data_IF_148062630390
#
_entry.id   IF_148062630390
#
_cell.length_a   1.000
_cell.length_b   1.000
_cell.length_c   1.000
_cell.angle_alpha   90.00
_cell.angle_beta   90.00
_cell.angle_gamma   90.00
#
_symmetry.space_group_name_H-M   'P 1'
#
loop_
_entity.id
_entity.type
_entity.pdbx_description
1 polymer ?
#
# COMPACT_ATOMS: atom_id res chain seq x y z
N UNK A 1 16.83 -3.06 -6.83
CA UNK A 1 17.43 -3.60 -5.37
C UNK A 1 18.45 -4.79 -5.94
N UNK A 2 19.65 -4.97 -5.58
CA UNK A 2 20.67 -5.89 -5.95
C UNK A 2 20.34 -6.85 -4.94
N UNK A 3 20.89 -8.26 -4.92
CA UNK A 3 20.71 -9.42 -3.99
C UNK A 3 21.97 -9.00 -2.47
N UNK A 4 22.75 -8.22 -3.08
CA UNK A 4 23.95 -7.92 -2.20
C UNK A 4 23.03 -7.19 -0.87
N UNK A 5 22.15 -6.00 -1.22
CA UNK A 5 21.53 -5.02 -0.50
C UNK A 5 20.49 -5.68 0.19
N UNK A 6 19.97 -7.05 -0.05
CA UNK A 6 18.77 -7.90 0.55
C UNK A 6 19.90 -8.74 1.47
N UNK A 7 21.02 -9.47 0.88
CA UNK A 7 21.33 -10.07 2.05
C UNK A 7 22.42 -9.11 3.08
N UNK A 8 22.80 -8.01 2.68
CA UNK A 8 22.96 -7.46 3.98
C UNK A 8 21.98 -7.06 5.08
N UNK A 9 20.90 -6.53 4.69
CA UNK A 9 19.45 -6.42 5.76
C UNK A 9 19.33 -7.91 6.48
N UNK A 10 19.66 -8.86 5.76
CA UNK A 10 18.98 -9.77 6.58
C UNK A 10 19.82 -10.77 7.77
N UNK A 11 21.53 -10.21 7.01
CA UNK A 11 23.00 -10.53 8.12
C UNK A 11 22.35 -9.54 9.55
N UNK A 12 21.83 -8.29 8.78
CA UNK A 12 21.69 -7.04 10.44
C UNK A 12 20.67 -7.44 11.34
N UNK A 13 19.88 -8.69 10.77
CA UNK A 13 18.58 -8.75 11.95
C UNK A 13 18.88 -9.91 13.36
N UNK A 14 17.82 -9.19 14.02
CA UNK A 14 18.17 -10.23 15.02
C UNK A 14 17.08 -10.73 15.31
N UNK A 15 17.00 -11.98 16.78
CA UNK A 15 15.94 -13.00 16.88
C UNK A 15 14.91 -12.17 17.12
N UNK A 16 14.07 -12.72 16.53
CA UNK A 16 12.69 -12.21 16.62
C UNK A 16 12.18 -11.17 15.49
N UNK A 17 12.90 -10.41 14.80
CA UNK A 17 12.94 -9.26 14.47
C UNK A 17 11.55 -9.53 12.95
N UNK A 18 11.12 -8.99 12.12
CA UNK A 18 10.26 -8.42 11.21
C UNK A 18 10.97 -7.86 9.80
N UNK A 19 11.41 -8.48 9.10
CA UNK A 19 11.25 -7.78 7.97
C UNK A 19 10.17 -7.91 6.88
N UNK A 20 9.94 -6.46 6.74
CA UNK A 20 8.89 -5.92 5.82
C UNK A 20 8.97 -5.58 4.49
N UNK A 21 9.05 -6.71 3.46
CA UNK A 21 8.73 -6.01 1.85
C UNK A 21 7.60 -5.59 1.38
N UNK A 22 7.55 -4.33 0.93
CA UNK A 22 6.60 -3.95 0.16
C UNK A 22 6.43 -3.92 -1.37
N UNK A 23 5.53 -4.47 -2.25
CA UNK A 23 5.22 -4.63 -3.79
C UNK A 23 6.12 -5.68 -3.84
N UNK A 24 6.45 -7.14 -3.39
CA UNK A 24 7.18 -8.30 -3.44
C UNK A 24 7.21 -8.46 -4.31
N UNK A 25 5.97 -8.79 -5.43
CA UNK A 25 6.05 -8.97 -7.05
C UNK A 25 6.87 -8.41 -7.82
N UNK A 26 7.63 -6.92 -7.16
CA UNK A 26 8.58 -6.51 -7.46
C UNK A 26 10.04 -7.09 -7.63
N UNK A 27 10.32 -7.80 -6.91
CA UNK A 27 11.86 -8.93 -6.95
C UNK A 27 12.20 -9.06 -7.86
N UNK A 28 13.48 -9.29 -8.23
CA UNK A 28 14.04 -10.06 -9.05
C UNK A 28 14.39 -11.43 -9.06
N UNK A 29 13.99 -12.13 -10.02
CA UNK A 29 14.32 -13.80 -9.91
C UNK A 29 15.93 -13.51 -8.70
N UNK A 30 17.11 -12.72 -8.89
CA UNK A 30 18.14 -13.07 -8.58
C UNK A 30 18.17 -12.96 -6.90
N UNK A 31 17.01 -12.05 -6.75
CA UNK A 31 17.17 -11.60 -5.14
C UNK A 31 15.43 -12.71 -4.87
N UNK A 32 14.67 -13.13 -5.24
CA UNK A 32 14.19 -14.32 -4.51
C UNK A 32 14.89 -15.51 -4.27
N UNK A 33 15.96 -15.70 -5.07
CA UNK A 33 16.95 -16.51 -4.97
C UNK A 33 17.53 -16.90 -3.89
N UNK A 34 18.11 -15.34 -2.92
CA UNK A 34 18.20 -15.32 -1.64
C UNK A 34 17.37 -15.40 -0.38
N UNK A 35 16.11 -15.26 -0.83
CA UNK A 35 14.87 -15.76 0.17
C UNK A 35 14.79 -16.87 0.49
N UNK A 36 15.06 -17.55 -0.36
CA UNK A 36 14.79 -19.08 -0.52
C UNK A 36 15.32 -19.67 0.73
N UNK A 37 16.93 -20.13 0.72
CA UNK A 37 17.45 -20.17 1.97
C UNK A 37 17.44 -19.44 3.34
N UNK A 38 16.97 -18.20 3.19
CA UNK A 38 16.87 -17.25 4.46
C UNK A 38 15.53 -17.65 5.12
N UNK A 39 14.31 -18.37 3.97
CA UNK A 39 13.47 -18.66 4.61
C UNK A 39 13.10 -20.07 4.90
N UNK A 40 13.65 -21.16 4.33
CA UNK A 40 13.74 -22.28 4.82
C UNK A 40 14.53 -23.22 5.60
N UNK A 41 15.77 -22.26 5.84
CA UNK A 41 16.78 -22.84 6.58
C UNK A 41 17.54 -21.98 7.71
N UNK A 42 16.73 -20.98 7.34
CA UNK A 42 17.55 -19.76 8.23
C UNK A 42 18.98 -19.25 8.01
N UNK A 43 19.64 -19.67 6.74
CA UNK A 43 21.06 -19.19 6.29
C UNK A 43 21.03 -18.56 4.63
N UNK A 44 21.87 -17.86 4.55
CA UNK A 44 22.59 -17.36 3.54
C UNK A 44 23.86 -18.22 2.77
N UNK A 45 23.46 -18.04 1.73
CA UNK A 45 24.54 -18.69 0.74
C UNK A 45 25.75 -17.65 0.11
N UNK A 46 26.52 -17.41 0.23
CA UNK A 46 27.14 -16.30 -0.35
C UNK A 46 28.75 -16.54 -1.40
N UNK A 47 28.65 -16.00 -2.44
CA UNK A 47 29.51 -16.79 -3.48
C UNK A 47 30.63 -15.21 -3.28
N UNK A 48 31.78 -16.10 -2.62
CA UNK A 48 32.99 -15.23 -2.69
C UNK A 48 34.14 -16.09 -4.06
N UNK A 49 34.78 -14.70 -4.56
CA UNK A 49 35.94 -14.81 -5.42
C UNK A 49 35.01 -15.05 -6.82
N UNK A 50 35.57 -14.94 -7.84
CA UNK A 50 35.28 -15.14 -9.29
C UNK A 50 35.92 -16.16 -9.58
N UNK A 51 35.34 -17.20 -11.24
CA UNK A 51 35.83 -18.05 -12.30
C UNK A 51 35.99 -19.69 -11.07
N UNK A 52 36.48 -20.77 -11.17
CA UNK A 52 36.39 -22.08 -10.73
C UNK A 52 37.13 -21.86 -9.35
N UNK A 53 37.75 -20.98 -8.95
CA UNK A 53 37.77 -20.77 -7.30
C UNK A 53 37.19 -19.97 -6.76
N UNK A 54 35.67 -19.33 -7.19
CA UNK A 54 34.85 -19.01 -6.31
C UNK A 54 34.23 -20.06 -4.62
N UNK A 55 34.13 -19.94 -3.83
CA UNK A 55 33.71 -20.32 -2.45
C UNK A 55 32.57 -20.10 -2.23
N UNK A 56 31.48 -20.91 -1.87
CA UNK A 56 30.09 -20.61 -1.05
C UNK A 56 30.92 -20.56 0.33
N UNK A 57 30.37 -19.50 0.80
CA UNK A 57 30.08 -19.64 2.56
C UNK A 57 28.67 -19.65 2.56
N UNK A 58 28.12 -20.84 3.77
CA UNK A 58 27.04 -20.33 4.57
C UNK A 58 27.00 -19.41 5.80
N UNK A 59 26.06 -18.76 5.93
CA UNK A 59 26.00 -17.94 7.09
C UNK A 59 24.78 -17.81 7.24
N UNK A 60 24.55 -18.21 8.83
CA UNK A 60 23.12 -18.77 9.41
C UNK A 60 22.81 -17.45 9.58
N UNK A 61 21.82 -17.30 9.98
CA UNK A 61 20.46 -15.92 10.21
C UNK A 61 19.84 -16.42 11.88
N UNK A 62 19.30 -15.17 12.00
CA UNK A 62 18.81 -15.74 13.59
C UNK A 62 16.91 -15.47 12.91
N UNK A 63 16.51 -16.49 13.81
CA UNK A 63 15.09 -16.52 13.02
C UNK A 63 13.99 -15.01 12.95
N UNK A 64 14.05 -15.20 12.16
CA UNK A 64 12.78 -13.84 11.88
C UNK A 64 11.47 -14.42 11.12
N UNK A 65 10.63 -13.12 10.92
CA UNK A 65 9.70 -13.10 10.20
C UNK A 65 9.14 -12.61 9.18
N UNK A 66 8.98 -12.61 7.73
CA UNK A 66 9.17 -12.02 6.72
C UNK A 66 7.93 -11.69 6.76
N UNK A 67 7.29 -10.45 5.83
CA UNK A 67 6.06 -10.15 6.17
C UNK A 67 6.13 -9.48 4.62
N UNK A 68 5.24 -10.03 3.48
CA UNK A 68 5.11 -9.26 2.36
C UNK A 68 4.15 -8.92 1.63
N UNK A 69 3.97 -7.72 1.36
CA UNK A 69 2.78 -6.82 0.80
C UNK A 69 2.97 -6.59 -0.96
N UNK A 70 1.88 -7.00 -1.39
CA UNK A 70 1.63 -7.28 -3.05
C UNK A 70 0.60 -6.29 -3.35
N UNK A 71 0.00 -5.85 -4.40
CA UNK A 71 -1.26 -5.38 -5.32
C UNK A 71 -1.49 -6.32 -6.20
N UNK A 72 -0.39 -7.78 -6.53
CA UNK A 72 -0.35 -8.09 -7.66
C UNK A 72 -0.16 -9.88 -7.16
N UNK A 73 -0.91 -10.11 -6.49
CA UNK A 73 -0.89 -11.53 -6.07
C UNK A 73 -0.21 -12.60 -6.98
N UNK A 74 -1.22 -12.57 -8.20
CA UNK A 74 -0.91 -13.41 -9.32
C UNK A 74 0.85 -13.11 -9.96
N UNK A 75 1.15 -12.31 -9.78
CA UNK A 75 2.72 -12.09 -10.09
C UNK A 75 4.04 -12.62 -9.25
N UNK A 76 3.56 -13.15 -7.95
CA UNK A 76 4.53 -13.73 -7.40
C UNK A 76 4.82 -15.30 -7.52
N UNK A 77 6.23 -15.21 -7.78
CA UNK A 77 6.45 -16.74 -7.92
C UNK A 77 6.04 -18.26 -7.13
N UNK A 78 5.31 -19.22 -7.93
CA UNK A 78 4.80 -20.04 -7.34
C UNK A 78 6.21 -20.79 -5.92
N UNK A 79 7.58 -20.68 -6.09
CA UNK A 79 8.49 -21.04 -5.30
C UNK A 79 8.30 -20.13 -4.11
N UNK A 80 8.19 -18.30 -4.14
CA UNK A 80 8.17 -17.37 -3.49
C UNK A 80 6.96 -18.15 -2.50
N UNK A 81 5.44 -18.17 -3.14
CA UNK A 81 4.08 -18.16 -2.97
C UNK A 81 4.36 -18.94 -1.60
N UNK A 82 4.88 -20.10 -1.86
CA UNK A 82 4.46 -21.64 -1.39
C UNK A 82 5.80 -21.33 -0.12
N UNK A 83 6.67 -20.57 0.32
CA UNK A 83 7.15 -20.09 1.37
C UNK A 83 6.75 -19.21 2.68
N UNK A 84 5.53 -18.74 1.69
CA UNK A 84 4.01 -17.89 3.23
C UNK A 84 3.60 -18.98 3.63
N UNK A 85 3.29 -18.85 4.77
CA UNK A 85 2.50 -20.08 5.68
C UNK A 85 1.04 -19.02 5.75
N UNK A 86 1.20 -17.98 5.63
CA UNK A 86 0.04 -17.44 5.62
C UNK A 86 -0.35 -16.28 5.03
N UNK A 87 -1.33 -16.44 4.04
CA UNK A 87 -1.72 -15.43 2.69
C UNK A 87 -3.07 -14.62 3.65
N UNK A 88 -2.96 -13.47 3.78
CA UNK A 88 -4.28 -12.43 3.88
C UNK A 88 -4.56 -11.71 2.71
N UNK A 89 -6.05 -11.73 2.53
CA UNK A 89 -6.10 -10.80 1.70
C UNK A 89 -7.11 -9.79 2.29
N UNK A 90 -6.69 -8.29 2.31
CA UNK A 90 -7.21 -7.31 2.25
C UNK A 90 -8.37 -6.79 1.63
N UNK A 91 -9.63 -6.48 2.39
CA UNK A 91 -10.55 -5.96 1.65
C UNK A 91 -10.48 -4.63 1.72
N UNK A 92 -11.64 -3.79 1.09
CA UNK A 92 -11.81 -1.94 1.23
C UNK A 92 -12.25 -1.91 2.58
N UNK A 93 -12.05 -0.89 2.99
CA UNK A 93 -12.94 -0.53 4.00
C UNK A 93 -14.07 0.04 3.87
N UNK A 94 -14.89 -0.36 4.80
CA UNK A 94 -16.08 0.38 4.76
C UNK A 94 -16.10 2.05 5.06
N UNK A 95 -17.37 3.11 5.09
CA UNK A 95 -17.61 3.96 4.97
C UNK A 95 -17.12 4.50 6.38
N UNK A 96 -17.82 3.45 7.53
CA UNK A 96 -17.80 3.57 9.10
C UNK A 96 -16.79 3.50 9.18
N UNK A 97 -15.68 2.52 9.19
CA UNK A 97 -14.36 2.01 9.19
C UNK A 97 -13.50 3.45 8.59
N UNK A 98 -13.40 3.70 7.40
CA UNK A 98 -13.10 5.07 6.97
C UNK A 98 -12.90 6.14 7.60
N UNK A 99 -14.30 6.53 8.20
CA UNK A 99 -14.75 7.79 8.80
C UNK A 99 -14.17 7.82 10.41
N UNK A 100 -13.69 6.64 10.84
CA UNK A 100 -13.17 6.57 12.48
C UNK A 100 -11.57 6.49 11.67
N UNK A 101 -10.78 6.35 10.69
CA UNK A 101 -9.52 6.53 9.78
C UNK A 101 -9.12 8.10 9.78
N UNK A 102 -10.00 8.74 9.22
CA UNK A 102 -10.41 10.06 8.55
C UNK A 102 -10.56 10.74 10.18
N UNK A 103 -10.74 10.63 11.15
CA UNK A 103 -11.10 11.11 12.63
C UNK A 103 -9.85 10.74 13.76
N UNK A 104 -9.27 9.97 13.21
CA UNK A 104 -7.78 9.92 13.77
C UNK A 104 -6.90 10.49 13.91
N UNK A 105 -6.77 10.46 12.04
CA UNK A 105 -5.58 11.05 11.27
C UNK A 105 -6.07 12.79 11.33
N UNK A 106 -7.20 13.04 11.37
CA UNK A 106 -7.70 14.52 11.49
C UNK A 106 -6.95 14.93 13.12
N UNK A 107 -7.38 14.39 14.16
CA UNK A 107 -6.50 14.26 15.62
C UNK A 107 -5.30 14.55 15.37
N UNK A 108 -4.26 13.79 14.88
CA UNK A 108 -3.18 13.29 14.31
C UNK A 108 -1.99 15.40 13.85
N UNK A 109 -3.85 15.08 12.83
CA UNK A 109 -3.18 16.99 12.39
C UNK A 109 -3.49 17.84 12.89
N UNK A 110 -3.80 18.12 14.09
CA UNK A 110 -4.07 18.67 15.07
C UNK A 110 -5.71 19.82 13.95
N UNK A 111 -6.64 18.75 13.52
CA UNK A 111 -7.43 19.37 12.16
C UNK A 111 -8.62 19.25 13.02
N UNK A 112 -9.83 20.27 13.67
CA UNK A 112 -11.05 19.96 13.93
C UNK A 112 -11.99 19.08 12.84
N UNK A 113 -12.36 17.98 13.12
CA UNK A 113 -13.57 17.47 12.19
C UNK A 113 -14.61 17.01 12.77
N UNK A 114 -15.68 17.49 12.68
CA UNK A 114 -17.19 16.92 12.57
C UNK A 114 -17.44 15.30 12.16
N UNK A 115 -17.92 14.13 13.08
CA UNK A 115 -18.35 13.13 12.28
C UNK A 115 -19.13 12.92 11.37
N UNK A 116 -20.14 13.98 10.76
CA UNK A 116 -20.78 14.10 9.86
C UNK A 116 -19.35 14.47 8.69
N UNK A 117 -18.72 15.36 8.90
CA UNK A 117 -17.93 15.95 7.78
C UNK A 117 -16.84 14.84 7.39
N UNK A 118 -16.29 13.84 8.57
CA UNK A 118 -15.22 12.93 7.90
C UNK A 118 -15.89 11.50 7.49
N UNK A 119 -17.31 11.32 7.74
CA UNK A 119 -18.10 10.74 6.89
C UNK A 119 -18.51 11.29 6.09
N UNK A 120 -18.34 11.86 5.02
CA UNK A 120 -18.33 12.62 3.51
C UNK A 120 -17.37 12.27 2.89
N UNK A 121 -16.20 12.66 3.85
CA UNK A 121 -15.04 12.25 2.83
C UNK A 121 -15.02 10.42 2.50
N UNK A 122 -15.38 9.87 3.79
CA UNK A 122 -15.29 8.20 3.85
C UNK A 122 -16.17 7.63 2.78
N UNK A 123 -17.27 8.38 2.64
CA UNK A 123 -18.27 7.70 1.44
C UNK A 123 -17.38 7.83 0.17
N UNK A 124 -16.72 9.41 -0.15
CA UNK A 124 -16.19 9.40 -1.54
C UNK A 124 -14.73 9.15 -1.57
N UNK A 125 -13.92 8.12 -0.55
CA UNK A 125 -12.94 7.89 -0.37
C UNK A 125 -12.97 6.24 -1.04
N UNK A 126 -13.66 5.97 -1.60
CA UNK A 126 -13.69 4.04 -2.15
C UNK A 126 -13.20 3.10 -1.28
N UNK A 127 -13.45 3.00 -0.29
CA UNK A 127 -13.11 2.26 0.46
C UNK A 127 -11.29 2.20 0.26
N UNK A 128 -10.69 2.66 0.61
CA UNK A 128 -9.17 3.11 0.60
C UNK A 128 -8.61 4.23 1.57
N UNK A 129 -8.08 3.92 2.47
CA UNK A 129 -7.62 4.75 3.69
C UNK A 129 -6.40 6.35 2.95
N UNK A 130 -5.49 5.65 1.76
CA UNK A 130 -4.67 6.67 1.75
C UNK A 130 -5.71 7.36 0.76
N UNK A 131 -7.19 7.11 -0.27
CA UNK A 131 -7.62 8.29 -0.77
C UNK A 131 -8.21 9.39 0.22
N UNK A 132 -8.67 8.97 1.36
CA UNK A 132 -9.63 9.34 2.91
C UNK A 132 -8.44 10.40 3.14
N UNK A 133 -7.02 9.97 3.24
CA UNK A 133 -6.56 10.79 4.04
C UNK A 133 -5.74 11.68 3.42
N UNK A 134 -5.56 11.66 1.84
CA UNK A 134 -5.66 13.03 0.85
C UNK A 134 -6.30 13.95 0.43
N UNK A 135 -7.91 13.42 0.62
CA UNK A 135 -8.90 14.30 0.95
C UNK A 135 -8.83 15.01 2.08
N UNK A 136 -8.50 14.60 3.17
CA UNK A 136 -8.76 15.14 4.41
C UNK A 136 -7.54 16.25 4.16
N UNK A 137 -6.23 16.12 4.06
CA UNK A 137 -5.49 17.07 3.96
C UNK A 137 -5.78 18.40 3.03
N UNK A 138 -6.69 17.82 1.59
CA UNK A 138 -7.03 18.92 0.80
C UNK A 138 -8.06 19.89 1.69
N UNK A 139 -9.11 19.43 1.91
CA UNK A 139 -10.32 19.52 2.49
C UNK A 139 -9.88 20.61 3.56
N UNK A 140 -8.71 19.80 4.80
CA UNK A 140 -8.37 21.09 5.57
C UNK A 140 -7.54 22.64 5.06
N UNK A 141 -6.73 22.87 3.87
CA UNK A 141 -6.89 23.52 3.16
C UNK A 141 -7.94 24.63 2.77
N UNK A 142 -9.22 24.23 2.54
CA UNK A 142 -10.10 24.66 2.51
C UNK A 142 -10.57 24.85 3.58
N UNK A 143 -11.00 24.23 4.80
CA UNK A 143 -11.35 24.92 5.60
C UNK A 143 -10.80 25.61 6.59
N UNK A 144 -9.23 25.91 6.63
CA UNK A 144 -8.63 27.26 6.89
C UNK A 144 -8.75 28.63 6.17
N UNK A 145 -9.00 28.52 4.81
CA UNK A 145 -9.00 29.61 4.15
C UNK A 145 -10.73 29.98 3.78
N UNK A 146 -11.62 29.22 4.03
CA UNK A 146 -12.78 29.63 3.39
C UNK A 146 -13.72 29.08 4.31
N UNK A 147 -13.55 28.83 5.82
CA UNK A 147 -14.36 28.53 6.82
C UNK A 147 -13.35 28.82 8.06
N UNK A 148 -14.11 28.66 9.06
CA UNK A 148 -13.41 28.72 10.40
C UNK A 148 -12.31 27.72 11.19
N UNK A 149 -12.16 26.90 10.17
CA UNK A 149 -11.15 25.89 10.74
C UNK A 149 -11.42 24.46 10.81
N UNK A 150 -13.31 24.07 11.11
CA UNK A 150 -13.59 23.12 11.06
C UNK A 150 -13.70 22.56 9.69
N UNK A 151 -13.84 21.27 9.95
CA UNK A 151 -14.38 20.46 8.79
C UNK A 151 -15.78 19.86 9.36
N UNK A 152 -16.56 20.24 8.94
CA UNK A 152 -18.02 19.72 8.96
C UNK A 152 -18.96 19.46 7.31
N UNK A 153 -19.70 18.90 7.82
CA UNK A 153 -20.55 18.42 6.43
C UNK A 153 -20.26 19.18 5.19
N UNK A 154 -20.63 20.37 5.39
CA UNK A 154 -21.09 21.60 4.09
C UNK A 154 -19.68 21.77 3.72
N UNK A 155 -18.65 21.94 5.01
CA UNK A 155 -16.80 22.11 4.10
C UNK A 155 -16.68 21.03 3.24
N UNK A 156 -16.99 19.90 4.09
CA UNK A 156 -16.41 18.28 3.15
C UNK A 156 -17.15 18.54 1.90
N UNK A 157 -18.17 18.75 2.10
CA UNK A 157 -19.22 18.75 0.28
C UNK A 157 -18.79 19.75 -0.81
N UNK A 158 -18.24 21.14 0.05
CA UNK A 158 -18.00 22.24 -1.04
C UNK A 158 -16.54 22.10 -1.38
N UNK A 159 -15.35 21.25 -0.35
CA UNK A 159 -14.20 21.10 -0.83
C UNK A 159 -14.33 19.64 -1.80
N UNK A 160 -14.92 18.93 -1.68
CA UNK A 160 -14.64 17.62 -2.60
C UNK A 160 -15.78 18.54 -3.99
N UNK A 161 -16.44 19.16 -3.84
CA UNK A 161 -17.17 19.70 -4.85
C UNK A 161 -15.57 20.11 -5.51
N UNK A 162 -15.13 20.99 -5.04
CA UNK A 162 -13.92 22.07 -5.63
C UNK A 162 -12.92 20.95 -6.14
N UNK A 163 -12.80 19.82 -5.86
CA UNK A 163 -11.80 18.88 -6.15
C UNK A 163 -12.42 17.92 -7.60
N UNK A 164 -14.17 18.48 -7.84
CA UNK A 164 -14.43 17.66 -8.70
C UNK A 164 -14.89 16.27 -8.78
N UNK A 165 -14.63 16.08 -6.98
CA UNK A 165 -14.97 14.62 -6.61
C UNK A 165 -16.72 14.35 -6.38
N UNK A 166 -16.95 13.25 -7.16
CA UNK A 166 -18.67 13.26 -7.48
C UNK A 166 -19.38 12.60 -5.84
N UNK A 167 -20.19 12.24 -5.95
CA UNK A 167 -20.83 11.39 -5.11
C UNK A 167 -20.99 10.08 -5.33
N UNK A 168 -19.82 9.50 -5.99
CA UNK A 168 -19.49 8.17 -6.12
C UNK A 168 -17.46 8.25 -5.75
N UNK A 169 -17.41 9.29 -5.43
CA UNK A 169 -16.25 9.46 -5.21
C UNK A 169 -14.82 9.53 -6.56
N UNK A 170 -15.81 9.64 -7.76
CA UNK A 170 -15.37 9.50 -9.15
C UNK A 170 -14.05 11.46 -9.39
N UNK A 171 -13.70 10.78 -10.05
CA UNK A 171 -12.76 12.34 -10.30
C UNK A 171 -12.92 12.69 -11.90
N UNK A 172 -12.71 13.56 -12.23
CA UNK A 172 -12.58 13.81 -13.70
C UNK A 172 -12.35 13.15 -14.97
N UNK A 173 -11.00 12.13 -14.85
CA UNK A 173 -10.11 11.25 -15.14
C UNK A 173 -11.11 10.25 -15.05
N UNK A 174 -11.53 9.71 -13.58
CA UNK A 174 -12.32 8.51 -13.48
C UNK A 174 -13.71 8.83 -14.59
N UNK A 175 -14.28 9.72 -14.55
CA UNK A 175 -15.45 9.97 -15.38
C UNK A 175 -15.24 10.05 -16.64
N UNK A 176 -14.12 10.67 -17.55
CA UNK A 176 -13.68 10.39 -18.77
C UNK A 176 -13.39 8.96 -19.16
N UNK A 177 -13.04 8.53 -18.18
CA UNK A 177 -12.26 6.71 -18.49
C UNK A 177 -13.96 5.93 -18.41
N UNK A 178 -14.45 6.58 -18.12
CA UNK A 178 -16.13 5.48 -17.95
C UNK A 178 -16.88 5.34 -18.79
N UNK A 179 -16.71 7.18 -19.23
CA UNK A 179 -17.61 7.71 -20.48
C UNK A 179 -16.67 7.40 -21.65
N UNK A 180 -15.36 7.25 -21.80
CA UNK A 180 -14.98 6.21 -23.09
C UNK A 180 -15.30 4.98 -23.40
N UNK A 181 -15.47 4.01 -22.34
CA UNK A 181 -15.92 2.95 -22.51
C UNK A 181 -17.40 2.62 -22.86
N UNK A 182 -18.02 3.21 -22.34
CA UNK A 182 -19.32 3.20 -22.50
C UNK A 182 -19.55 3.73 -23.95
N UNK A 183 -18.88 5.15 -24.28
CA UNK A 183 -19.16 5.65 -25.81
C UNK A 183 -18.83 4.93 -26.58
N UNK A 184 -17.67 4.44 -26.87
CA UNK A 184 -16.44 4.43 -27.63
C UNK A 184 -16.83 2.45 -27.26
N UNK A 185 -16.74 1.78 -26.42
CA UNK A 185 -16.76 0.14 -26.65
C UNK A 185 -18.27 -0.32 -25.83
N UNK A 186 -19.13 0.29 -26.07
CA UNK A 186 -20.54 -0.05 -25.67
C UNK A 186 -20.84 -0.77 -24.08
N UNK A 187 -19.50 -0.69 -23.57
CA UNK A 187 -19.66 -1.04 -21.89
C UNK A 187 -18.89 -1.98 -21.70
N UNK A 188 -18.45 -2.79 -23.09
CA UNK A 188 -17.43 -4.29 -23.37
C UNK A 188 -16.24 -4.10 -22.62
N UNK A 189 -15.50 -5.11 -22.64
CA UNK A 189 -14.19 -5.08 -22.29
C UNK A 189 -13.03 -4.60 -23.06
N UNK A 190 -12.26 -3.49 -22.73
CA UNK A 190 -11.12 -2.84 -23.03
C UNK A 190 -9.86 -3.74 -22.73
N UNK A 191 -9.35 -3.80 -24.16
CA UNK A 191 -7.99 -4.22 -23.85
C UNK A 191 -6.72 -3.21 -23.83
#
# INVERSE_FOLDING_TARGET
EKPGDLAALLTNLQEGDVLFIDEIHRLSRQVEEVLYPALEDYALDIMIGKGPSAQSIRINLPRFTLVGATTRAGQITGPLRDRFGVLLKLELYSPDELSKIIQRSAGILDQPITPEGAYELAKRSRGTPRVANRFLKRIRDFATVLGDGIIDRDVALMGLKRMDVDALGLDELDRSMLRAIIEMYNGGPVG
#
